data_IF_886351948581
#
_entry.id   IF_886351948581
#
_cell.length_a   1.000
_cell.length_b   1.000
_cell.length_c   1.000
_cell.angle_alpha   90.00
_cell.angle_beta   90.00
_cell.angle_gamma   90.00
#
_symmetry.space_group_name_H-M   'P 1'
#
loop_
_entity.id
_entity.type
_entity.pdbx_description
1 polymer ?
#
# COMPACT_ATOMS: atom_id res chain seq x y z
N UNK A 1 10.18 -31.88 -7.59
CA UNK A 1 9.21 -30.79 -7.58
C UNK A 1 8.72 -30.68 -5.68
N UNK A 2 9.38 -29.46 -5.19
CA UNK A 2 9.01 -29.13 -3.69
C UNK A 2 7.88 -28.00 -3.97
N UNK A 3 6.70 -28.56 -3.46
CA UNK A 3 4.90 -27.94 -3.44
C UNK A 3 5.46 -27.40 -2.16
N UNK A 4 5.30 -25.88 -2.03
CA UNK A 4 5.03 -24.99 -1.18
C UNK A 4 3.84 -25.28 -0.79
N UNK A 5 3.79 -25.75 0.81
CA UNK A 5 2.38 -25.70 1.70
C UNK A 5 1.97 -25.01 1.75
N UNK A 6 2.50 -23.08 1.63
CA UNK A 6 1.60 -22.12 1.74
C UNK A 6 0.77 -21.82 0.17
N UNK A 7 0.77 -22.66 -1.07
CA UNK A 7 -0.01 -22.34 -1.80
C UNK A 7 -1.46 -22.88 -1.47
N UNK A 8 -1.29 -23.96 -1.18
CA UNK A 8 -2.38 -24.81 -0.62
C UNK A 8 -3.61 -23.91 0.21
N UNK A 9 -2.85 -23.02 1.03
CA UNK A 9 -3.60 -22.36 1.88
C UNK A 9 -4.74 -21.47 0.93
N UNK A 10 -4.46 -20.58 0.26
CA UNK A 10 -5.07 -19.75 -0.92
C UNK A 10 -6.51 -19.75 -1.21
N UNK A 11 -6.09 -21.35 -1.67
CA UNK A 11 -7.84 -21.80 -2.20
C UNK A 11 -9.01 -21.95 -1.31
N UNK A 12 -8.64 -22.28 -0.04
CA UNK A 12 -8.76 -22.58 1.22
C UNK A 12 -9.12 -21.06 1.57
N UNK A 13 -8.70 -19.85 1.56
CA UNK A 13 -8.66 -18.51 2.06
C UNK A 13 -9.57 -17.79 0.88
N UNK A 14 -9.61 -18.33 -0.27
CA UNK A 14 -10.94 -17.73 -0.80
C UNK A 14 -12.43 -18.43 -0.55
N UNK A 15 -12.71 -19.54 -0.28
CA UNK A 15 -13.12 -20.02 -0.15
C UNK A 15 -14.24 -19.84 1.23
N UNK A 16 -12.88 -19.77 2.44
CA UNK A 16 -13.94 -19.24 3.38
C UNK A 16 -13.81 -17.50 3.33
N UNK A 17 -12.82 -16.87 2.40
CA UNK A 17 -13.51 -15.36 2.53
C UNK A 17 -15.03 -15.12 1.60
N UNK A 18 -15.37 -16.25 0.34
CA UNK A 18 -16.69 -16.23 -0.23
C UNK A 18 -17.72 -16.48 1.30
N UNK A 19 -17.68 -17.74 1.67
CA UNK A 19 -18.72 -17.57 2.91
C UNK A 19 -18.33 -16.52 3.98
N UNK A 20 -17.69 -15.96 4.42
CA UNK A 20 -17.47 -14.68 5.08
C UNK A 20 -18.33 -13.67 4.64
N UNK A 21 -18.17 -12.97 3.64
CA UNK A 21 -18.49 -12.36 2.81
C UNK A 21 -20.08 -12.13 2.68
N UNK A 22 -20.85 -13.63 2.55
CA UNK A 22 -22.14 -13.79 2.27
C UNK A 22 -22.32 -13.77 1.00
N UNK A 23 -21.06 -14.48 0.05
CA UNK A 23 -21.47 -14.51 -1.58
C UNK A 23 -22.27 -16.00 -1.80
N UNK A 24 -22.13 -16.96 -0.91
CA UNK A 24 -23.56 -18.42 -0.88
C UNK A 24 -23.97 -18.57 0.50
N UNK A 25 -25.25 -18.22 0.28
CA UNK A 25 -25.91 -18.74 1.70
C UNK A 25 -26.11 -20.23 2.00
N UNK A 26 -25.43 -20.19 3.56
CA UNK A 26 -25.01 -21.44 4.15
C UNK A 26 -25.88 -21.74 5.38
N UNK A 27 -26.98 -20.64 5.73
CA UNK A 27 -27.47 -20.96 6.84
C UNK A 27 -28.51 -21.60 6.68
N UNK A 28 -28.32 -23.19 7.88
CA UNK A 28 -28.67 -24.15 8.09
C UNK A 28 -28.31 -25.42 7.43
N UNK A 29 -27.24 -25.03 6.95
CA UNK A 29 -26.18 -25.63 5.60
C UNK A 29 -24.97 -26.35 6.48
N UNK A 30 -24.69 -27.51 6.07
CA UNK A 30 -23.71 -28.43 6.64
C UNK A 30 -22.63 -27.91 5.33
N UNK A 31 -21.17 -27.52 5.37
CA UNK A 31 -20.50 -27.03 4.27
C UNK A 31 -19.37 -27.84 4.68
N UNK A 32 -18.43 -28.51 3.46
CA UNK A 32 -17.45 -29.12 3.35
C UNK A 32 -16.68 -28.21 2.32
N UNK A 33 -15.89 -27.19 2.78
CA UNK A 33 -14.51 -26.86 1.87
C UNK A 33 -13.48 -27.81 0.97
N UNK A 34 -13.56 -27.84 0.01
CA UNK A 34 -12.61 -29.03 -0.80
C UNK A 34 -11.56 -28.18 -0.73
N UNK A 35 -10.01 -28.07 0.04
CA UNK A 35 -8.34 -27.97 -0.68
C UNK A 35 -8.08 -28.52 -1.43
N UNK A 36 -8.87 -28.07 -2.76
CA UNK A 36 -7.88 -28.86 -4.06
C UNK A 36 -6.95 -27.81 -5.22
N UNK A 37 -5.95 -28.56 -5.56
CA UNK A 37 -5.47 -27.29 -6.61
C UNK A 37 -3.82 -26.77 -6.19
N UNK A 38 -3.10 -26.53 -6.80
CA UNK A 38 -1.48 -26.28 -6.68
C UNK A 38 -1.00 -24.91 -7.46
N UNK A 39 -1.65 -25.02 -8.50
CA UNK A 39 -0.82 -23.76 -9.61
C UNK A 39 -1.57 -22.29 -9.60
N UNK A 40 -1.38 -21.26 -8.49
CA UNK A 40 -1.48 -20.46 -8.56
C UNK A 40 -0.06 -19.57 -9.10
N UNK A 41 -0.05 -18.63 -10.35
CA UNK A 41 0.87 -18.02 -10.37
C UNK A 41 1.64 -16.86 -9.00
N UNK A 42 2.68 -16.80 -8.94
CA UNK A 42 3.33 -15.97 -8.27
C UNK A 42 3.17 -14.49 -8.30
N UNK A 43 3.27 -14.25 -9.74
CA UNK A 43 2.66 -13.24 -10.14
C UNK A 43 1.24 -12.03 -9.58
N UNK A 44 0.02 -13.52 -9.48
CA UNK A 44 -1.15 -13.17 -9.12
C UNK A 44 -0.72 -13.23 -7.27
N UNK A 45 -0.57 -13.66 -6.67
CA UNK A 45 0.05 -13.70 -5.21
C UNK A 45 0.25 -12.62 -4.99
N UNK A 46 1.45 -12.02 -5.86
CA UNK A 46 1.67 -10.52 -5.58
C UNK A 46 0.70 -9.43 -5.63
N UNK A 47 -0.23 -9.55 -6.75
CA UNK A 47 -0.97 -8.56 -6.87
C UNK A 47 -1.96 -8.32 -6.06
N UNK A 48 -2.83 -9.68 -5.29
CA UNK A 48 -3.48 -10.18 -4.22
C UNK A 48 -3.27 -9.38 -2.89
N UNK A 49 -1.83 -9.64 -2.57
CA UNK A 49 -0.86 -9.45 -1.43
C UNK A 49 -1.25 -7.78 -1.47
N UNK A 50 -0.59 -6.99 -2.89
CA UNK A 50 -0.56 -5.53 -3.23
C UNK A 50 -1.94 -5.00 -2.65
N UNK A 51 -2.52 -5.18 -3.40
CA UNK A 51 -4.21 -5.10 -3.55
C UNK A 51 -4.87 -5.20 -1.67
N UNK A 52 -4.35 -6.15 -1.22
CA UNK A 52 -4.81 -6.32 0.41
C UNK A 52 -4.27 -5.05 1.19
N UNK A 53 -3.38 -5.09 0.94
CA UNK A 53 -2.27 -3.87 1.41
C UNK A 53 -2.64 -2.08 1.24
N UNK A 54 -3.11 -2.17 0.23
CA UNK A 54 -3.88 -0.99 -0.19
C UNK A 54 -5.11 -0.75 0.73
N UNK A 55 -6.26 -1.78 0.11
CA UNK A 55 -7.54 -1.81 0.58
C UNK A 55 -7.23 -1.60 2.16
N UNK A 56 -5.95 -2.15 3.21
CA UNK A 56 -6.40 -2.19 4.34
C UNK A 56 -5.84 -0.68 4.73
N UNK A 57 -5.21 -0.03 3.91
CA UNK A 57 -4.56 1.31 4.27
C UNK A 57 -3.44 1.38 4.75
N UNK A 58 -2.20 0.27 4.20
CA UNK A 58 -0.96 0.28 4.81
C UNK A 58 -0.17 0.58 3.79
N UNK A 59 -0.85 0.63 2.68
CA UNK A 59 0.36 1.49 1.30
C UNK A 59 -0.53 2.68 1.27
N UNK A 60 -0.17 4.31 1.98
CA UNK A 60 -0.49 5.59 1.47
C UNK A 60 0.82 5.96 0.16
N UNK A 61 -0.24 6.33 -1.15
CA UNK A 61 0.17 7.24 -2.04
C UNK A 61 -0.26 8.36 -1.88
N UNK A 62 0.58 8.98 -2.03
CA UNK A 62 0.58 10.68 -2.32
C UNK A 62 1.50 11.49 -3.21
N UNK A 63 1.45 12.53 -3.54
CA UNK A 63 2.43 13.49 -4.39
C UNK A 63 2.61 14.73 -3.72
N UNK A 64 3.90 15.37 -3.12
CA UNK A 64 4.05 16.38 -3.00
C UNK A 64 5.30 17.48 -3.45
N UNK A 65 4.88 18.94 -3.20
CA UNK A 65 5.74 19.49 -3.94
C UNK A 65 6.51 20.05 -3.10
N UNK A 66 8.02 20.12 -3.44
CA UNK A 66 9.15 20.08 -2.43
C UNK A 66 10.47 21.42 -2.99
N UNK A 67 11.19 22.04 -2.86
CA UNK A 67 12.32 22.50 -3.28
C UNK A 67 13.38 21.42 -3.42
N UNK A 68 13.82 21.18 -5.00
CA UNK A 68 14.53 20.62 -5.54
C UNK A 68 16.23 21.50 -4.73
N UNK A 69 16.51 21.19 -4.03
CA UNK A 69 17.93 21.57 -3.35
C UNK A 69 18.54 20.36 -2.11
N UNK A 70 19.97 20.64 -2.30
CA UNK A 70 19.89 19.63 -1.27
C UNK A 70 19.71 19.48 -0.08
N UNK A 71 19.62 18.08 0.44
CA UNK A 71 18.97 18.37 1.73
C UNK A 71 17.59 18.55 1.85
N UNK A 72 16.87 18.47 1.14
CA UNK A 72 15.02 18.72 0.89
C UNK A 72 14.52 17.20 1.30
N UNK A 73 15.88 16.31 0.77
CA UNK A 73 15.14 14.69 1.03
C UNK A 73 15.41 14.32 1.61
N UNK A 74 16.32 14.84 3.01
CA UNK A 74 16.55 14.58 3.96
C UNK A 74 16.08 14.87 5.24
N UNK A 75 15.73 15.83 4.97
CA UNK A 75 14.31 16.55 5.64
C UNK A 75 12.61 15.79 5.97
N UNK A 76 12.12 15.75 4.48
CA UNK A 76 11.17 14.87 3.88
C UNK A 76 11.71 13.72 5.02
N UNK A 77 12.56 12.51 4.40
CA UNK A 77 12.84 11.32 5.35
C UNK A 77 12.86 11.56 6.90
N UNK A 78 13.38 12.50 6.97
CA UNK A 78 13.36 12.70 8.45
C UNK A 78 12.12 12.52 9.40
N UNK A 79 11.35 13.60 8.50
CA UNK A 79 9.78 13.71 9.32
C UNK A 79 9.17 12.35 8.88
N UNK A 80 8.99 11.59 7.97
CA UNK A 80 8.17 10.39 7.62
C UNK A 80 8.84 9.32 8.74
N UNK A 81 10.58 9.22 8.75
CA UNK A 81 10.63 7.87 9.56
C UNK A 81 10.38 8.09 11.02
N UNK A 82 10.08 10.17 11.67
CA UNK A 82 9.49 9.80 12.98
C UNK A 82 8.49 9.74 13.25
N UNK A 83 7.38 9.58 12.22
CA UNK A 83 5.98 8.60 12.49
C UNK A 83 5.99 7.16 12.17
N UNK A 84 7.26 6.98 12.22
CA UNK A 84 7.37 5.15 11.73
C UNK A 84 6.68 5.19 10.84
N UNK A 85 6.57 5.77 9.55
CA UNK A 85 6.11 5.32 8.59
C UNK A 85 7.53 4.82 7.64
N UNK A 86 7.66 3.66 6.33
CA UNK A 86 8.74 3.06 5.59
C UNK A 86 8.38 3.74 4.39
N UNK A 87 9.48 4.63 3.46
CA UNK A 87 9.18 4.97 2.11
C UNK A 87 9.80 3.64 1.20
N UNK A 88 8.81 3.22 0.55
CA UNK A 88 8.80 1.97 -0.21
C UNK A 88 9.23 2.73 -1.56
N UNK A 89 8.47 3.79 -2.16
CA UNK A 89 9.20 4.47 -3.52
C UNK A 89 8.66 5.52 -3.18
N UNK A 90 9.96 6.43 -4.21
CA UNK A 90 10.10 7.85 -4.13
C UNK A 90 10.23 7.91 -5.87
N UNK A 91 9.76 9.05 -6.37
CA UNK A 91 10.21 9.22 -7.90
C UNK A 91 10.27 10.55 -7.84
N UNK A 92 11.02 11.24 -8.68
CA UNK A 92 11.84 12.63 -8.17
C UNK A 92 10.84 13.01 -9.70
N UNK A 93 9.84 14.16 -9.85
CA UNK A 93 9.31 14.44 -11.09
C UNK A 93 9.81 16.21 -11.23
N UNK A 94 10.75 16.58 -12.20
CA UNK A 94 11.35 17.81 -12.66
C UNK A 94 10.59 18.60 -13.09
N UNK A 95 9.65 17.71 -14.56
CA UNK A 95 9.15 18.33 -15.66
C UNK A 95 7.69 18.39 -15.84
N UNK A 96 7.49 19.58 -15.04
CA UNK A 96 5.82 19.72 -15.01
C UNK A 96 5.69 21.34 -15.53
N UNK A 97 4.89 21.81 -16.04
CA UNK A 97 4.62 23.08 -16.74
C UNK A 97 4.21 23.56 -16.07
N UNK A 98 3.56 23.26 -13.99
CA UNK A 98 3.33 24.21 -13.62
C UNK A 98 3.83 24.36 -12.22
N UNK A 99 4.96 23.98 -12.59
CA UNK A 99 5.85 24.27 -11.31
C UNK A 99 6.92 25.88 -11.19
N UNK A 100 6.98 26.26 -9.96
CA UNK A 100 7.83 27.17 -9.94
C UNK A 100 9.34 26.99 -10.37
N UNK A 101 10.42 27.82 -10.66
CA UNK A 101 11.10 27.23 -11.11
C UNK A 101 11.80 26.91 -10.25
N UNK A 102 12.50 25.94 -9.68
CA UNK A 102 13.46 25.38 -8.25
C UNK A 102 12.50 24.27 -7.22
N UNK A 103 11.69 23.95 -7.79
CA UNK A 103 10.98 22.93 -7.31
C UNK A 103 10.68 21.38 -7.82
N UNK A 104 10.37 20.35 -7.56
CA UNK A 104 9.82 19.39 -8.00
C UNK A 104 8.74 18.38 -7.40
N UNK A 105 7.98 17.98 -7.87
CA UNK A 105 6.95 16.91 -7.46
C UNK A 105 7.80 15.53 -7.46
N UNK A 106 7.41 15.04 -6.08
CA UNK A 106 7.88 14.16 -5.15
C UNK A 106 6.46 13.40 -5.18
N UNK A 107 6.61 11.74 -6.03
CA UNK A 107 5.53 11.05 -5.78
C UNK A 107 6.05 9.78 -4.94
N UNK A 108 5.79 9.35 -3.50
CA UNK A 108 5.71 8.92 -3.12
C UNK A 108 5.04 7.85 -2.54
N UNK A 109 5.50 6.66 -2.30
CA UNK A 109 4.60 5.40 -1.41
C UNK A 109 5.38 5.30 -0.26
N UNK A 110 4.51 5.69 0.81
CA UNK A 110 4.53 4.92 2.12
C UNK A 110 3.77 3.49 2.60
N UNK A 111 4.96 2.77 3.22
CA UNK A 111 4.37 1.95 4.19
C UNK A 111 3.87 2.27 5.85
N UNK A 112 2.69 2.18 5.81
CA UNK A 112 1.93 2.77 7.06
C UNK A 112 1.22 1.95 7.98
N UNK A 113 0.91 2.35 9.25
CA UNK A 113 0.18 0.97 10.18
C UNK A 113 -1.13 0.37 9.54
N UNK A 114 -1.84 1.58 9.35
CA UNK A 114 -2.80 2.10 8.84
C UNK A 114 -3.73 3.52 8.13
N UNK A 115 -5.43 3.43 8.46
CA UNK A 115 -5.60 4.29 7.17
C UNK A 115 -5.10 5.60 8.12
N UNK A 116 -5.54 5.53 9.79
CA UNK A 116 -5.54 6.43 10.76
C UNK A 116 -4.07 7.20 10.96
N UNK A 117 -3.13 5.87 10.96
CA UNK A 117 -1.64 6.19 10.72
C UNK A 117 -1.27 7.23 9.55
N UNK A 118 -1.72 6.35 8.21
CA UNK A 118 -1.83 7.25 7.32
C UNK A 118 -2.10 8.84 7.05
N UNK A 119 -3.33 9.06 7.74
CA UNK A 119 -3.78 10.41 7.98
C UNK A 119 -2.50 11.30 8.28
N UNK A 120 -2.26 11.11 9.55
CA UNK A 120 -1.60 11.60 10.79
C UNK A 120 -0.03 12.13 9.91
N UNK A 121 0.25 11.03 9.43
CA UNK A 121 1.40 11.70 8.49
C UNK A 121 1.33 12.35 7.60
N UNK A 122 0.68 12.20 6.87
CA UNK A 122 -0.27 13.67 5.81
C UNK A 122 -0.35 15.00 6.92
N UNK A 123 -0.81 14.49 7.74
CA UNK A 123 -1.27 16.20 8.64
C UNK A 123 0.23 16.64 9.14
N UNK A 124 0.82 16.00 9.81
CA UNK A 124 2.66 16.19 10.21
C UNK A 124 2.75 16.62 8.63
N UNK A 125 3.22 16.09 7.74
CA UNK A 125 3.77 16.53 6.35
C UNK A 125 3.22 18.09 6.14
N UNK A 126 1.64 18.04 5.92
CA UNK A 126 0.95 19.75 5.36
C UNK A 126 1.51 20.60 6.90
N UNK A 127 1.33 20.35 8.25
CA UNK A 127 1.89 21.34 9.42
C UNK A 127 3.63 21.71 9.15
N UNK A 128 4.14 21.05 8.19
CA UNK A 128 5.63 21.34 7.90
C UNK A 128 6.01 21.76 6.61
N UNK A 129 4.79 22.52 5.99
CA UNK A 129 5.12 23.23 4.84
C UNK A 129 5.06 22.26 3.38
N UNK A 130 4.27 20.83 3.32
CA UNK A 130 4.62 20.00 2.24
C UNK A 130 3.15 20.42 1.96
N UNK A 131 2.84 20.95 0.90
CA UNK A 131 1.52 20.63 -0.16
C UNK A 131 1.48 19.51 -0.52
N UNK A 132 0.51 18.53 -0.32
CA UNK A 132 0.10 17.53 -0.86
C UNK A 132 -1.32 17.33 -2.02
N UNK A 133 -0.64 17.18 -2.70
CA UNK A 133 -1.13 16.54 -4.44
C UNK A 133 -2.54 15.32 -4.15
N UNK A 134 -3.51 15.47 -4.47
CA UNK A 134 -4.33 14.33 -4.32
C UNK A 134 -4.06 13.55 -5.38
#
# INVERSE_FOLDING_TARGET
>A
MKIYPCLRLIWGALLAAALLNHKVDIRGKKVCCVLSGGNIDVSFIHKVVEKGLVTRGRHLKFSTIMPDAPGSLERFAHLVAEQNANVILFNHDRVQADLDIGDAIIHVVCEVGGKEHGKRLLDVLRRNGYTILA
#
